data_IF_996492951942
#
_entry.id   IF_996492951942
#
_cell.length_a   1.000
_cell.length_b   1.000
_cell.length_c   1.000
_cell.angle_alpha   90.00
_cell.angle_beta   90.00
_cell.angle_gamma   90.00
#
_symmetry.space_group_name_H-M   'P 1'
#
loop_
_entity.id
_entity.type
_entity.pdbx_description
1 polymer ?
#
# COMPACT_ATOMS: atom_id res chain seq x y z
N UNK A 1 61.51 0.61 15.39
CA UNK A 1 60.51 2.35 15.53
C UNK A 1 59.87 1.77 14.18
N UNK A 2 58.58 1.12 14.04
CA UNK A 2 57.70 0.68 13.21
C UNK A 2 56.89 2.24 13.03
N UNK A 3 56.82 2.66 12.26
CA UNK A 3 56.27 4.48 11.55
C UNK A 3 54.60 3.24 11.44
N UNK A 4 53.54 3.44 12.34
CA UNK A 4 52.11 3.41 12.35
C UNK A 4 51.34 4.18 10.67
N UNK A 5 51.02 3.84 9.85
CA UNK A 5 50.61 4.65 8.71
C UNK A 5 49.08 4.78 9.23
N UNK A 6 49.11 6.49 9.58
CA UNK A 6 47.66 6.36 10.01
C UNK A 6 46.83 6.37 8.62
N UNK A 7 46.08 5.79 8.84
CA UNK A 7 44.45 5.64 7.45
C UNK A 7 43.79 6.64 7.87
N UNK A 8 43.51 7.82 6.92
CA UNK A 8 43.18 8.85 6.72
C UNK A 8 41.74 8.72 6.76
N UNK A 9 40.88 8.64 7.60
CA UNK A 9 39.54 8.43 7.68
C UNK A 9 38.75 9.77 6.55
N UNK A 10 38.21 8.74 5.63
CA UNK A 10 37.69 10.05 4.16
C UNK A 10 36.27 10.60 5.39
N UNK A 11 36.42 11.83 5.52
CA UNK A 11 35.43 12.53 6.09
C UNK A 11 34.26 12.44 5.11
N UNK A 12 32.97 11.78 5.18
CA UNK A 12 31.89 11.95 4.17
C UNK A 12 31.31 13.01 4.58
N UNK A 13 30.52 13.73 3.74
CA UNK A 13 30.11 14.83 4.17
C UNK A 13 28.81 14.63 3.23
N UNK A 14 27.83 13.89 3.91
CA UNK A 14 26.43 13.53 3.49
C UNK A 14 25.47 14.74 2.54
N UNK A 15 25.55 15.70 2.79
CA UNK A 15 24.88 17.01 2.51
C UNK A 15 25.52 17.34 1.19
N UNK A 16 26.93 17.49 1.08
CA UNK A 16 27.90 17.92 -0.35
C UNK A 16 27.56 16.48 -1.47
N UNK A 17 27.34 15.00 -0.86
CA UNK A 17 27.66 13.68 -1.53
C UNK A 17 26.32 13.23 -1.98
N UNK A 18 25.29 13.91 -1.46
CA UNK A 18 23.68 13.86 -1.74
C UNK A 18 23.36 12.98 -3.04
N UNK A 19 22.49 12.31 -3.39
CA UNK A 19 22.41 11.56 -4.30
C UNK A 19 23.70 10.83 -5.46
N UNK A 20 25.15 11.03 -4.75
CA UNK A 20 26.02 10.48 -5.38
C UNK A 20 25.74 8.87 -5.49
N UNK A 21 25.80 8.01 -6.37
CA UNK A 21 25.79 6.77 -7.33
C UNK A 21 24.62 6.48 -7.33
N UNK A 22 23.33 7.49 -7.41
CA UNK A 22 21.92 7.45 -7.75
C UNK A 22 21.66 8.07 -8.92
N UNK A 23 22.53 8.56 -9.62
CA UNK A 23 22.70 9.09 -10.92
C UNK A 23 21.65 8.74 -12.11
N UNK A 24 21.61 7.83 -12.36
CA UNK A 24 21.04 6.76 -13.25
C UNK A 24 19.93 6.27 -12.63
N UNK A 25 19.23 6.52 -11.26
CA UNK A 25 18.20 5.87 -11.03
C UNK A 25 17.03 6.78 -12.08
N UNK A 26 16.09 6.12 -12.48
CA UNK A 26 14.88 6.52 -13.17
C UNK A 26 13.62 6.10 -12.30
N UNK A 27 12.58 7.06 -12.38
CA UNK A 27 11.30 6.16 -11.87
C UNK A 27 10.97 4.92 -11.70
N UNK A 28 11.09 4.55 -13.21
CA UNK A 28 10.84 3.00 -13.47
C UNK A 28 11.69 2.00 -12.49
N UNK A 29 12.47 2.40 -11.98
CA UNK A 29 14.09 1.70 -10.86
C UNK A 29 13.23 1.54 -9.28
N UNK A 30 12.23 2.52 -9.16
CA UNK A 30 12.04 3.09 -8.07
C UNK A 30 10.33 1.99 -7.47
N UNK A 31 10.48 1.48 -6.70
CA UNK A 31 9.80 0.87 -6.40
C UNK A 31 8.77 1.45 -5.01
N UNK A 32 7.06 2.07 -5.43
CA UNK A 32 6.06 2.09 -4.11
C UNK A 32 5.86 1.13 -3.28
N UNK A 33 6.12 1.22 -1.88
CA UNK A 33 5.99 -0.16 -1.10
C UNK A 33 4.58 -0.32 -1.35
N UNK A 34 3.97 -2.02 -1.37
CA UNK A 34 2.63 -1.87 -1.09
C UNK A 34 2.21 -2.93 0.36
N UNK A 35 1.42 -1.66 1.16
CA UNK A 35 0.74 -2.24 2.39
C UNK A 35 -0.11 -3.83 2.19
N UNK A 36 -0.22 -4.56 2.71
CA UNK A 36 -1.39 -5.70 2.37
C UNK A 36 -1.53 -6.18 3.58
N UNK A 37 -2.83 -6.15 4.39
CA UNK A 37 -3.48 -6.84 5.24
C UNK A 37 -3.79 -8.12 5.18
N UNK A 38 -3.21 -9.02 5.79
CA UNK A 38 -3.15 -9.94 5.39
C UNK A 38 -4.28 -11.00 5.96
N UNK A 39 -4.53 -11.96 5.20
CA UNK A 39 -5.77 -12.77 5.74
C UNK A 39 -5.43 -14.34 6.17
N UNK A 40 -6.34 -15.04 6.54
CA UNK A 40 -6.04 -16.51 7.19
C UNK A 40 -5.78 -17.08 6.12
N UNK A 41 -5.70 -16.92 4.65
CA UNK A 41 -5.34 -17.80 3.62
C UNK A 41 -4.37 -16.92 2.68
N UNK A 42 -3.74 -15.89 3.42
CA UNK A 42 -2.27 -15.29 2.84
C UNK A 42 -1.36 -16.38 2.62
N UNK A 43 -0.74 -16.69 1.84
CA UNK A 43 0.41 -17.30 1.80
C UNK A 43 1.49 -16.98 2.97
N UNK A 44 1.67 -15.93 3.67
CA UNK A 44 2.64 -15.14 3.88
C UNK A 44 2.11 -15.57 5.29
N UNK A 45 0.67 -16.03 5.90
CA UNK A 45 0.23 -16.97 7.07
C UNK A 45 0.21 -17.91 7.03
N UNK A 46 0.28 -18.84 6.04
CA UNK A 46 -0.04 -20.80 5.97
C UNK A 46 1.25 -20.76 5.85
N UNK A 47 2.47 -20.12 5.42
CA UNK A 47 3.92 -20.75 5.31
C UNK A 47 4.76 -19.80 6.18
N UNK A 48 4.14 -18.65 6.79
CA UNK A 48 5.11 -18.14 7.66
C UNK A 48 4.58 -17.72 9.03
N UNK A 49 5.51 -16.81 10.17
CA UNK A 49 4.98 -16.43 11.51
C UNK A 49 4.34 -15.26 11.66
N UNK A 50 3.86 -14.95 10.59
CA UNK A 50 2.91 -13.71 10.64
C UNK A 50 1.33 -14.06 11.26
N UNK A 51 0.36 -13.49 11.66
CA UNK A 51 -0.82 -13.58 11.81
C UNK A 51 -1.90 -13.05 10.91
N UNK A 52 -3.31 -13.70 10.76
CA UNK A 52 -4.06 -12.89 9.98
C UNK A 52 -4.82 -11.48 10.85
N UNK A 53 -4.72 -10.31 9.73
CA UNK A 53 -4.94 -8.66 10.89
C UNK A 53 -4.00 -8.22 10.61
N UNK A 54 -2.29 -8.68 10.44
CA UNK A 54 -1.36 -7.98 10.29
C UNK A 54 -0.93 -7.44 8.84
N UNK A 55 -0.18 -6.15 8.74
CA UNK A 55 -0.59 -5.68 7.73
C UNK A 55 1.44 -5.86 7.31
N UNK A 56 1.77 -6.36 5.91
CA UNK A 56 2.96 -6.80 5.58
C UNK A 56 3.25 -5.20 4.32
N UNK A 57 4.63 -5.24 4.63
CA UNK A 57 5.40 -4.58 3.40
C UNK A 57 6.13 -5.41 2.46
N UNK A 58 5.30 -4.76 1.42
CA UNK A 58 5.47 -5.43 0.45
C UNK A 58 7.51 -5.61 -0.10
N UNK A 59 7.44 -4.46 0.29
CA UNK A 59 8.91 -3.93 -0.65
C UNK A 59 10.43 -4.61 0.52
N UNK A 60 10.34 -4.32 2.02
CA UNK A 60 10.64 -4.97 2.99
C UNK A 60 10.06 -6.69 3.24
N UNK A 61 9.18 -6.64 3.41
CA UNK A 61 8.94 -8.30 4.00
C UNK A 61 8.29 -7.93 5.75
N UNK A 62 8.35 -6.93 6.34
CA UNK A 62 8.22 -6.55 7.79
C UNK A 62 6.70 -6.61 7.70
N UNK A 63 6.08 -7.38 8.78
CA UNK A 63 4.67 -7.15 9.19
C UNK A 63 4.67 -6.28 10.32
N UNK A 64 3.62 -5.64 10.31
CA UNK A 64 3.06 -4.70 11.37
C UNK A 64 1.79 -4.98 11.96
N UNK A 65 1.46 -4.32 13.30
CA UNK A 65 0.20 -4.74 13.72
C UNK A 65 -1.05 -3.42 13.70
N UNK A 66 0.12 -2.44 13.38
CA UNK A 66 -0.70 -1.00 13.30
C UNK A 66 0.63 -0.16 12.17
N UNK A 67 -0.32 0.65 11.94
CA UNK A 67 0.55 1.59 11.16
C UNK A 67 0.60 3.39 11.24
N UNK A 68 0.56 4.53 10.98
CA UNK A 68 0.51 5.34 11.07
C UNK A 68 0.30 6.33 9.20
N UNK A 69 -0.53 6.88 8.89
CA UNK A 69 -0.74 6.89 7.80
C UNK A 69 -1.71 7.89 7.20
N UNK A 70 -1.19 9.21 6.32
CA UNK A 70 -2.00 9.98 5.78
C UNK A 70 -2.56 9.54 4.48
N UNK A 71 -3.91 9.60 4.29
CA UNK A 71 -4.53 9.29 3.07
C UNK A 71 -4.40 10.57 2.17
N UNK A 72 -3.69 10.48 1.23
CA UNK A 72 -3.63 11.40 0.22
C UNK A 72 -5.08 11.22 -1.63
N UNK A 73 -5.45 10.06 -1.42
CA UNK A 73 -6.02 9.87 -2.51
C UNK A 73 -6.77 8.44 -2.40
N UNK A 74 -8.23 8.20 -2.53
CA UNK A 74 -8.69 6.91 -2.64
C UNK A 74 -8.91 6.51 -4.35
N UNK A 75 -9.37 5.27 -4.50
CA UNK A 75 -9.91 5.05 -5.67
C UNK A 75 -10.13 3.36 -5.54
N UNK A 76 -11.87 3.48 -5.70
CA UNK A 76 -11.94 1.75 -6.03
C UNK A 76 -11.71 1.63 -7.66
N UNK A 77 -11.03 -0.22 -8.10
CA UNK A 77 -10.39 -0.39 -9.05
C UNK A 77 -10.90 -1.76 -8.68
N UNK A 78 -10.74 -2.48 -10.08
CA UNK A 78 -11.36 -4.33 -10.49
C UNK A 78 -10.21 -4.41 -10.96
N UNK A 79 -9.58 -5.61 -10.52
CA UNK A 79 -8.20 -5.95 -11.09
C UNK A 79 -8.67 -7.41 -11.55
N UNK A 80 -8.07 -7.59 -12.55
CA UNK A 80 -7.69 -8.70 -12.98
C UNK A 80 -6.94 -10.06 -13.33
N UNK A 81 -7.01 -10.76 -12.22
CA UNK A 81 -6.01 -12.18 -11.70
C UNK A 81 -5.49 -13.20 -12.67
N UNK A 82 -4.47 -13.08 -13.28
CA UNK A 82 -4.60 -14.87 -13.87
C UNK A 82 -4.54 -15.72 -12.46
N UNK A 83 -4.92 -16.90 -12.52
CA UNK A 83 -4.88 -17.65 -11.39
C UNK A 83 -3.53 -18.89 -11.40
N UNK A 84 -3.43 -18.80 -10.16
CA UNK A 84 -1.99 -19.28 -9.70
C UNK A 84 -1.57 -20.42 -10.42
N UNK A 85 -2.36 -21.23 -11.13
CA UNK A 85 -2.31 -22.66 -11.41
C UNK A 85 -1.80 -22.89 -12.82
N UNK A 86 -2.75 -21.38 -13.43
CA UNK A 86 -2.07 -20.79 -14.82
C UNK A 86 -0.95 -20.14 -14.66
N UNK A 87 -0.04 -19.88 -14.14
CA UNK A 87 0.82 -18.90 -13.55
C UNK A 87 1.04 -17.80 -13.25
N UNK A 88 -0.21 -17.38 -12.46
CA UNK A 88 -0.76 -16.12 -11.84
C UNK A 88 -0.20 -14.67 -12.20
N UNK A 89 -0.44 -13.86 -11.33
CA UNK A 89 -0.12 -12.12 -12.02
C UNK A 89 -1.01 -10.94 -12.44
N UNK A 90 -0.78 -10.05 -12.24
CA UNK A 90 -1.88 -8.97 -12.96
C UNK A 90 -1.79 -9.13 -14.15
N UNK A 91 -3.28 -9.10 -14.75
CA UNK A 91 -3.32 -9.42 -16.01
C UNK A 91 -3.89 -7.63 -16.47
N UNK A 92 -4.93 -6.95 -15.69
CA UNK A 92 -5.43 -5.59 -16.42
C UNK A 92 -5.74 -5.02 -14.67
N UNK A 93 -5.81 -3.90 -14.96
CA UNK A 93 -6.79 -2.92 -14.14
C UNK A 93 -7.73 -1.90 -14.72
N UNK A 94 -9.40 -2.25 -14.30
CA UNK A 94 -9.89 -1.50 -14.92
C UNK A 94 -10.45 -0.41 -13.78
N UNK A 95 -11.24 0.53 -13.97
CA UNK A 95 -11.58 1.66 -13.18
C UNK A 95 -13.36 1.22 -12.66
N UNK A 96 -13.80 1.96 -12.29
CA UNK A 96 -15.46 1.53 -11.68
C UNK A 96 -16.20 0.93 -12.64
N UNK A 97 -16.48 1.91 -13.67
CA UNK A 97 -17.40 1.62 -14.95
C UNK A 97 -17.21 0.24 -15.71
N UNK A 98 -15.64 0.29 -16.12
CA UNK A 98 -15.53 -1.06 -16.80
C UNK A 98 -15.90 -2.22 -16.04
N UNK A 99 -15.35 -2.43 -14.99
CA UNK A 99 -14.89 -3.06 -13.92
C UNK A 99 -16.64 -3.89 -13.10
N UNK A 100 -17.44 -3.02 -13.18
CA UNK A 100 -18.73 -2.92 -12.39
C UNK A 100 -19.31 -3.83 -13.76
N UNK A 101 -19.54 -2.93 -15.33
CA UNK A 101 -19.42 -3.71 -16.50
C UNK A 101 -19.26 -5.84 -16.54
N UNK A 102 -18.13 -5.45 -16.58
CA UNK A 102 -17.17 -6.97 -16.18
C UNK A 102 -17.63 -7.85 -15.02
N UNK A 103 -18.30 -7.54 -14.64
CA UNK A 103 -18.44 -7.79 -12.62
C UNK A 103 -20.09 -8.62 -13.53
N UNK A 104 -20.75 -8.01 -14.18
CA UNK A 104 -22.13 -8.15 -14.39
C UNK A 104 -22.25 -9.65 -15.43
N UNK A 105 -20.66 -9.88 -16.24
CA UNK A 105 -20.52 -11.20 -17.03
C UNK A 105 -20.05 -12.12 -16.24
N UNK A 106 -19.37 -12.14 -15.07
CA UNK A 106 -18.49 -12.94 -14.24
C UNK A 106 -19.57 -13.61 -13.90
N UNK A 107 -19.16 -15.40 -13.57
CA UNK A 107 -19.58 -16.36 -12.91
C UNK A 107 -18.91 -16.40 -11.44
N UNK A 108 -19.53 -17.31 -10.68
CA UNK A 108 -18.59 -17.47 -9.52
C UNK A 108 -18.08 -19.22 -9.23
N UNK A 109 -16.86 -19.06 -8.81
CA UNK A 109 -16.62 -20.76 -8.39
C UNK A 109 -16.57 -20.94 -7.40
N UNK A 110 -16.30 -22.39 -7.33
CA UNK A 110 -16.51 -23.01 -5.95
C UNK A 110 -16.08 -22.30 -4.61
N UNK A 111 -15.35 -21.18 -4.80
CA UNK A 111 -15.10 -20.48 -3.43
C UNK A 111 -15.56 -19.55 -3.34
N UNK A 112 -16.15 -19.28 -4.65
CA UNK A 112 -17.73 -17.52 -4.32
C UNK A 112 -16.54 -17.06 -4.76
N UNK A 113 -15.44 -16.58 -5.38
CA UNK A 113 -15.00 -15.73 -6.59
C UNK A 113 -15.35 -15.62 -7.82
N UNK A 114 -15.62 -14.23 -8.24
CA UNK A 114 -15.97 -13.99 -9.76
C UNK A 114 -14.71 -14.17 -11.05
N UNK A 115 -14.88 -15.15 -11.72
CA UNK A 115 -14.15 -15.43 -12.55
C UNK A 115 -14.93 -15.11 -14.25
N UNK A 116 -14.01 -14.57 -14.85
CA UNK A 116 -14.29 -13.87 -16.22
C UNK A 116 -14.16 -14.76 -17.29
N UNK A 117 -15.21 -14.78 -18.49
CA UNK A 117 -15.03 -15.62 -19.52
C UNK A 117 -13.54 -16.79 -19.69
N UNK A 118 -12.54 -15.41 -19.57
CA UNK A 118 -11.31 -16.17 -20.01
C UNK A 118 -10.74 -17.10 -18.90
N UNK A 119 -11.59 -17.18 -18.12
CA UNK A 119 -10.88 -17.95 -16.53
C UNK A 119 -10.13 -17.41 -15.44
N UNK A 120 -10.20 -15.84 -15.84
CA UNK A 120 -9.47 -14.88 -14.66
C UNK A 120 -10.17 -13.89 -13.92
N UNK A 121 -9.58 -13.86 -12.67
CA UNK A 121 -10.70 -13.63 -11.33
C UNK A 121 -10.58 -12.51 -11.40
N UNK A 122 -11.51 -11.57 -11.33
CA UNK A 122 -12.22 -10.35 -11.36
C UNK A 122 -12.57 -9.88 -9.55
N UNK A 123 -11.47 -9.25 -9.20
CA UNK A 123 -11.53 -8.71 -7.87
C UNK A 123 -11.46 -7.42 -7.86
N UNK A 124 -12.51 -6.35 -6.80
CA UNK A 124 -13.00 -5.50 -6.46
C UNK A 124 -11.70 -4.90 -5.05
N UNK A 125 -11.20 -3.89 -5.89
CA UNK A 125 -9.71 -3.33 -5.10
C UNK A 125 -9.92 -2.23 -4.31
N UNK A 126 -10.18 -1.98 -2.86
CA UNK A 126 -10.17 -0.49 -2.71
C UNK A 126 -8.34 0.14 -2.39
N UNK A 127 -8.18 1.09 -3.17
CA UNK A 127 -6.44 1.46 -3.22
C UNK A 127 -6.69 2.69 -2.86
N UNK A 128 -5.52 2.94 -1.70
CA UNK A 128 -5.36 4.14 -0.64
C UNK A 128 -3.61 4.65 -0.75
N UNK A 129 -3.91 5.52 -1.68
CA UNK A 129 -2.63 6.37 -1.78
C UNK A 129 -2.36 7.32 -0.71
N UNK A 130 -1.13 6.66 0.46
CA UNK A 130 -0.83 7.81 1.55
C UNK A 130 0.56 7.53 2.10
N UNK A 131 0.76 8.77 2.91
CA UNK A 131 2.40 9.10 3.65
C UNK A 131 1.90 7.98 4.47
N UNK A 132 3.11 6.98 4.52
CA UNK A 132 3.01 6.17 5.64
C UNK A 132 4.50 7.09 6.20
N UNK A 133 4.08 6.83 7.97
CA UNK A 133 4.64 7.42 8.97
C UNK A 133 5.60 6.48 9.76
N UNK A 134 7.15 6.32 9.93
CA UNK A 134 7.07 5.19 10.21
C UNK A 134 8.74 6.07 11.38
N UNK A 135 8.48 5.54 12.70
CA UNK A 135 9.46 6.18 13.79
C UNK A 135 10.65 5.32 13.81
N UNK A 136 11.80 6.08 13.75
CA UNK A 136 12.59 5.33 13.75
C UNK A 136 12.93 5.61 15.10
N UNK A 137 14.50 4.32 15.67
CA UNK A 137 14.67 4.22 16.90
C UNK A 137 15.16 5.81 17.74
N UNK A 138 15.93 6.56 16.70
CA UNK A 138 16.27 8.01 17.55
C UNK A 138 15.12 8.79 17.78
N UNK A 139 13.84 8.61 17.29
CA UNK A 139 12.46 9.11 17.61
C UNK A 139 12.87 10.30 16.25
N UNK A 140 13.09 10.22 14.74
CA UNK A 140 13.01 11.00 14.30
C UNK A 140 11.88 9.68 13.39
N UNK A 141 10.95 11.19 12.56
CA UNK A 141 9.75 10.31 11.90
C UNK A 141 10.39 10.34 10.67
N UNK A 142 10.29 9.43 9.74
CA UNK A 142 10.23 9.24 8.43
C UNK A 142 9.07 9.29 7.84
N UNK A 143 9.17 9.71 6.69
CA UNK A 143 7.70 9.61 5.63
C UNK A 143 8.08 9.22 4.20
N UNK A 144 7.23 7.78 3.90
CA UNK A 144 7.16 7.28 2.69
C UNK A 144 6.29 7.37 1.80
N UNK A 145 6.06 7.47 0.45
CA UNK A 145 4.65 7.31 -0.03
C UNK A 145 4.74 5.52 -0.33
N UNK A 146 3.39 5.07 -0.27
CA UNK A 146 3.13 4.21 0.09
C UNK A 146 1.61 3.67 -0.37
N UNK A 147 1.30 2.80 -0.75
CA UNK A 147 -0.14 2.66 -1.33
C UNK A 147 -0.35 1.36 -0.32
N UNK A 148 -2.13 1.08 0.13
CA UNK A 148 -2.61 0.36 1.12
C UNK A 148 -3.74 0.06 -0.13
N UNK A 149 -3.68 -2.02 -0.37
CA UNK A 149 -4.76 -2.26 -0.91
C UNK A 149 -5.41 -3.28 -0.04
N UNK A 150 -7.08 -3.20 -0.23
CA UNK A 150 -7.93 -3.99 0.63
C UNK A 150 -8.55 -4.33 -0.55
N UNK A 151 -8.96 -6.14 -0.47
CA UNK A 151 -9.93 -6.95 -0.92
C UNK A 151 -10.54 -7.87 -0.10
N UNK A 152 -11.31 -8.55 -0.98
CA UNK A 152 -12.20 -9.33 -0.41
C UNK A 152 -12.83 -9.13 0.73
N UNK A 153 -12.68 -9.48 2.18
CA UNK A 153 -13.01 -9.05 3.32
C UNK A 153 -12.49 -7.89 4.20
N UNK A 154 -11.20 -7.36 3.34
CA UNK A 154 -11.28 -6.48 3.93
C UNK A 154 -11.75 -4.92 3.44
N UNK A 155 -12.38 -5.36 2.37
CA UNK A 155 -13.54 -3.87 2.20
C UNK A 155 -14.53 -3.58 2.78
N UNK A 156 -15.22 -4.27 3.30
CA UNK A 156 -15.69 -4.16 4.30
C UNK A 156 -14.95 -3.08 5.72
N UNK A 157 -13.60 -3.32 6.01
CA UNK A 157 -13.15 -2.44 6.69
C UNK A 157 -12.95 -1.04 5.90
N UNK A 158 -12.62 -1.16 4.40
CA UNK A 158 -12.21 -0.14 3.96
C UNK A 158 -13.30 1.02 3.74
N UNK A 159 -14.61 0.58 3.57
CA UNK A 159 -16.00 0.99 3.88
C UNK A 159 -16.02 2.05 4.87
N UNK A 160 -15.85 0.79 6.13
CA UNK A 160 -15.66 1.55 7.23
C UNK A 160 -14.61 2.76 7.45
N UNK A 161 -13.51 2.47 7.25
CA UNK A 161 -12.37 3.93 7.23
C UNK A 161 -13.02 5.09 6.38
N UNK A 162 -13.63 4.59 5.05
CA UNK A 162 -13.77 5.71 4.41
C UNK A 162 -15.08 6.58 4.38
N UNK A 163 -16.12 5.74 6.00
CA UNK A 163 -17.39 6.47 6.83
C UNK A 163 -16.32 7.15 7.31
N UNK A 164 -15.54 6.67 8.42
CA UNK A 164 -15.06 7.68 9.12
C UNK A 164 -14.05 8.97 8.63
N UNK A 165 -13.80 9.13 7.33
CA UNK A 165 -12.96 9.98 6.96
C UNK A 165 -13.77 10.77 6.12
N UNK A 166 -15.19 10.74 5.97
CA UNK A 166 -16.16 11.49 4.99
C UNK A 166 -17.00 12.21 6.61
N UNK A 167 -17.34 11.68 7.82
CA UNK A 167 -17.84 11.89 8.60
C UNK A 167 -16.35 13.26 9.80
N UNK A 168 -15.64 13.31 9.23
CA UNK A 168 -15.01 14.07 10.06
C UNK A 168 -15.72 15.84 9.55
N UNK A 169 -16.00 16.41 10.65
CA UNK A 169 -16.38 17.70 10.57
C UNK A 169 -15.48 18.63 10.85
N UNK A 170 -15.17 20.03 10.38
CA UNK A 170 -14.49 21.00 10.76
C UNK A 170 -15.56 22.30 10.43
N UNK A 171 -14.72 23.26 11.26
CA UNK A 171 -15.36 25.12 11.16
C UNK A 171 -14.74 25.77 10.58
N UNK A 172 -15.29 25.94 9.58
CA UNK A 172 -14.89 27.05 9.01
C UNK A 172 -14.49 28.66 9.34
N UNK A 173 -13.73 29.50 8.71
CA UNK A 173 -13.95 31.05 9.33
C UNK A 173 -14.77 31.58 10.01
N UNK A 174 -16.04 31.57 9.24
CA UNK A 174 -17.03 31.77 8.80
C UNK A 174 -18.14 30.80 10.04
N UNK A 175 -17.55 29.84 10.20
CA UNK A 175 -18.37 28.90 11.43
C UNK A 175 -18.80 27.62 10.45
N UNK A 176 -19.31 27.67 9.36
CA UNK A 176 -19.88 26.98 8.89
C UNK A 176 -19.05 25.63 8.99
N UNK A 177 -20.26 24.86 8.75
CA UNK A 177 -19.52 23.69 8.70
C UNK A 177 -18.87 22.67 7.17
N UNK A 178 -17.97 21.95 7.27
CA UNK A 178 -16.89 21.51 6.05
C UNK A 178 -16.51 20.07 6.34
N UNK A 179 -16.43 19.24 5.36
CA UNK A 179 -15.60 18.06 5.37
C UNK A 179 -14.23 18.43 5.05
N UNK A 180 -12.97 18.24 6.15
CA UNK A 180 -11.96 17.99 5.65
C UNK A 180 -10.87 17.72 4.62
N UNK A 181 -10.15 17.55 3.70
CA UNK A 181 -9.48 17.00 2.59
C UNK A 181 -9.01 15.88 3.41
N UNK A 182 -9.06 14.50 2.28
CA UNK A 182 -8.67 13.06 3.18
C UNK A 182 -6.57 13.50 3.69
N UNK A 183 -6.17 14.46 3.17
CA UNK A 183 -4.77 14.33 3.60
C UNK A 183 -4.82 15.43 5.51
N UNK A 184 -6.10 15.90 5.92
CA UNK A 184 -5.71 16.90 7.03
C UNK A 184 -5.64 15.96 8.20
N UNK A 185 -5.64 14.42 8.34
CA UNK A 185 -5.69 13.90 9.50
C UNK A 185 -4.48 12.73 9.15
N UNK A 186 -4.18 12.21 10.57
CA UNK A 186 -3.24 10.93 10.39
C UNK A 186 -4.27 9.98 11.14
N UNK A 187 -4.34 8.52 10.44
CA UNK A 187 -4.88 7.21 10.99
C UNK A 187 -4.00 6.59 11.44
#
# INVERSE_FOLDING_TARGET
MSKKEEKALVKINMEEDKNQGMENLTKDDLSIPFFKILQSNSPEVVEGDVKPGMIINSASGDAVTEMEVIPCGYQKQFIEWTPRESGGGLKAVYNVLEGTDLMKSCTKNDKGKDILDNGNLLVPTAVYYVIYMAEELDGHIESSKAIISMTSTSLKKSRRWNSVMAGITMRGKEGQPFTPPLFSHIY
#
